data_IF_266861666890
#
_entry.id   IF_266861666890
#
_cell.length_a   1.000
_cell.length_b   1.000
_cell.length_c   1.000
_cell.angle_alpha   90.00
_cell.angle_beta   90.00
_cell.angle_gamma   90.00
#
_symmetry.space_group_name_H-M   'P 1'
#
loop_
_entity.id
_entity.type
_entity.pdbx_description
1 polymer ?
#
# COMPACT_ATOMS: atom_id res chain seq x y z
N UNK A 1 11.92 6.26 2.17
CA UNK A 1 10.34 5.78 3.23
C UNK A 1 9.21 5.81 2.11
N UNK A 2 8.83 4.76 2.55
CA UNK A 2 7.19 5.11 1.92
C UNK A 2 6.61 6.20 2.27
N UNK A 3 5.68 6.69 1.19
CA UNK A 3 4.62 7.89 1.61
C UNK A 3 3.72 7.60 2.95
N UNK A 4 3.33 8.30 3.40
CA UNK A 4 2.04 8.63 4.46
C UNK A 4 1.00 8.63 3.27
N UNK A 5 -0.07 7.79 3.31
CA UNK A 5 -1.46 8.14 2.49
C UNK A 5 -2.35 9.02 3.52
N UNK A 6 -2.78 9.82 2.76
CA UNK A 6 -4.20 10.24 4.04
C UNK A 6 -5.60 10.62 3.08
N UNK A 7 -6.60 10.37 4.02
CA UNK A 7 -7.65 11.11 3.05
C UNK A 7 -7.50 12.55 2.13
N UNK A 8 -6.59 13.15 2.92
CA UNK A 8 -6.13 14.65 2.00
C UNK A 8 -5.29 14.68 1.06
N UNK A 9 -4.38 14.09 0.71
CA UNK A 9 -3.53 13.78 -0.57
C UNK A 9 -4.01 12.61 -1.50
N UNK A 10 -4.84 11.64 -1.11
CA UNK A 10 -5.13 10.04 -1.59
C UNK A 10 -5.89 10.42 -2.99
N UNK A 11 -6.53 11.73 -3.66
CA UNK A 11 -7.20 11.60 -4.69
C UNK A 11 -6.08 12.35 -6.01
N UNK A 12 -5.34 13.19 -4.81
CA UNK A 12 -3.59 13.52 -5.37
C UNK A 12 -3.06 12.41 -5.85
N UNK A 13 -2.91 11.23 -5.19
CA UNK A 13 -1.95 10.41 -5.39
C UNK A 13 -2.49 9.27 -6.51
N UNK A 14 -4.17 8.96 -6.66
CA UNK A 14 -4.27 8.63 -7.43
C UNK A 14 -4.62 9.37 -8.34
N UNK A 15 -4.59 10.22 -9.17
CA UNK A 15 -4.87 11.15 -10.07
C UNK A 15 -3.14 11.31 -10.93
N UNK A 16 -2.15 10.81 -10.20
CA UNK A 16 -0.58 10.66 -10.86
C UNK A 16 -0.94 9.72 -12.23
N UNK A 17 -1.95 9.02 -12.56
CA UNK A 17 -1.35 8.35 -13.56
C UNK A 17 -0.73 6.90 -13.51
N UNK A 18 -0.13 6.94 -11.83
CA UNK A 18 1.09 5.67 -11.71
C UNK A 18 0.50 4.72 -11.08
N UNK A 19 0.77 3.73 -11.18
CA UNK A 19 0.92 2.47 -10.39
C UNK A 19 0.81 2.74 -9.06
N UNK A 20 -0.23 2.03 -8.18
CA UNK A 20 -0.40 2.50 -6.78
C UNK A 20 -0.20 1.06 -5.51
N UNK A 21 0.55 1.69 -4.53
CA UNK A 21 0.78 0.16 -3.54
C UNK A 21 0.33 1.15 -2.20
N UNK A 22 -0.61 0.13 -1.54
CA UNK A 22 -1.03 1.00 0.09
C UNK A 22 -1.07 -0.35 0.70
N UNK A 23 -0.13 -0.18 2.04
CA UNK A 23 0.19 -0.89 2.96
C UNK A 23 -1.04 -0.26 4.20
N UNK A 24 -1.71 -0.99 4.15
CA UNK A 24 -2.88 -0.42 5.39
C UNK A 24 -2.31 -2.05 7.04
N UNK A 25 -2.20 -0.50 7.65
CA UNK A 25 -1.13 -0.50 8.81
C UNK A 25 -2.23 -0.45 10.17
N UNK A 26 -1.53 -0.47 11.28
CA UNK A 26 -2.07 0.31 13.02
C UNK A 26 -0.48 0.22 13.29
N UNK A 27 -0.46 0.84 14.32
CA UNK A 27 0.57 0.68 15.39
C UNK A 27 0.70 -0.36 16.55
N UNK A 28 -0.94 -0.55 16.55
CA UNK A 28 -1.04 -1.85 17.74
C UNK A 28 -1.39 -3.07 17.08
N UNK A 29 -0.67 -3.42 15.85
CA UNK A 29 -0.20 -4.69 14.46
C UNK A 29 0.29 -5.33 14.64
N UNK A 30 0.92 -6.10 15.47
CA UNK A 30 2.15 -6.91 15.48
C UNK A 30 2.67 -7.28 14.26
N UNK A 31 1.94 -8.08 13.47
CA UNK A 31 2.27 -8.34 11.96
C UNK A 31 2.14 -7.61 11.19
N UNK A 32 1.88 -6.07 11.26
CA UNK A 32 2.28 -4.73 10.12
C UNK A 32 3.49 -4.31 10.50
N UNK A 33 4.37 -5.05 11.48
CA UNK A 33 6.15 -4.48 11.69
C UNK A 33 6.76 -5.06 11.47
N UNK A 34 6.37 -6.33 10.61
CA UNK A 34 7.31 -7.09 9.56
C UNK A 34 7.08 -6.05 8.05
N UNK A 35 5.59 -6.16 7.93
CA UNK A 35 5.64 -5.82 6.35
C UNK A 35 5.72 -4.06 6.11
N UNK A 36 5.89 -3.29 6.95
CA UNK A 36 6.25 -1.98 7.24
C UNK A 36 7.15 -1.79 6.79
N UNK A 37 8.25 -2.31 6.82
CA UNK A 37 9.90 -2.15 6.58
C UNK A 37 10.51 -2.47 5.33
N UNK A 38 9.73 -3.69 4.64
CA UNK A 38 9.59 -4.43 3.14
C UNK A 38 8.83 -2.93 2.49
N UNK A 39 7.97 -2.88 2.60
CA UNK A 39 7.45 -1.47 2.31
C UNK A 39 8.18 -0.18 1.80
N UNK A 40 8.90 0.06 3.10
CA UNK A 40 9.97 1.21 2.97
C UNK A 40 10.97 1.06 1.72
N UNK A 41 11.42 0.06 1.72
CA UNK A 41 12.46 -0.70 0.95
C UNK A 41 11.81 -0.43 -0.63
N UNK A 42 10.77 -1.14 -0.53
CA UNK A 42 10.41 -0.86 -1.97
C UNK A 42 10.29 0.53 -2.52
N UNK A 43 9.66 0.94 -1.38
CA UNK A 43 9.48 2.80 -2.23
C UNK A 43 11.03 3.03 -2.55
N UNK A 44 11.63 2.37 -1.70
CA UNK A 44 13.62 3.46 -2.11
C UNK A 44 13.54 2.38 -3.71
N UNK A 45 13.67 1.30 -3.71
CA UNK A 45 13.82 0.50 -5.02
C UNK A 45 13.18 1.18 -6.28
N UNK A 46 11.91 1.29 -6.07
CA UNK A 46 10.91 1.73 -7.26
C UNK A 46 11.00 3.34 -7.68
N UNK A 47 11.10 4.15 -6.17
CA UNK A 47 11.56 5.41 -7.01
C UNK A 47 9.55 6.31 -7.70
N UNK A 48 10.48 6.99 -8.49
CA UNK A 48 9.01 7.25 -9.18
C UNK A 48 8.31 6.41 -10.23
N UNK A 49 8.61 5.24 -10.04
CA UNK A 49 8.06 4.01 -11.09
C UNK A 49 6.50 3.92 -10.54
N UNK A 50 6.33 3.83 -9.37
CA UNK A 50 5.52 3.20 -8.27
C UNK A 50 5.45 4.54 -7.33
N UNK A 51 3.73 4.37 -7.03
CA UNK A 51 3.44 5.43 -5.84
C UNK A 51 3.44 4.01 -5.22
N UNK A 52 3.94 4.21 -3.86
CA UNK A 52 4.44 3.17 -2.80
C UNK A 52 3.96 3.94 -1.43
N UNK A 53 3.00 3.40 -0.60
CA UNK A 53 2.70 4.24 0.64
C UNK A 53 1.81 3.32 1.95
N UNK A 54 1.72 4.00 2.70
CA UNK A 54 1.67 3.34 4.03
C UNK A 54 0.24 4.31 4.67
N UNK A 55 -1.20 3.69 4.82
CA UNK A 55 -2.38 4.54 5.53
C UNK A 55 -2.39 3.68 6.65
N UNK A 56 -2.36 4.44 7.71
CA UNK A 56 -3.28 3.82 9.30
C UNK A 56 -4.70 3.63 9.22
N UNK A 57 -4.73 2.97 9.97
CA UNK A 57 -6.53 2.57 9.52
C UNK A 57 -6.90 3.41 10.26
N UNK A 58 -6.34 3.82 11.49
CA UNK A 58 -6.90 4.58 12.78
C UNK A 58 -7.05 6.11 11.88
N UNK A 59 -6.98 6.38 10.66
CA UNK A 59 -6.52 7.51 10.76
C UNK A 59 -6.92 8.22 9.11
N UNK A 60 -7.45 7.23 8.24
CA UNK A 60 -7.47 7.01 7.24
C UNK A 60 -9.06 6.16 6.84
N UNK A 61 -10.48 6.49 7.22
CA UNK A 61 -11.43 5.84 7.78
C UNK A 61 -11.87 5.37 6.07
N UNK A 62 -12.07 6.96 5.10
CA UNK A 62 -12.65 6.49 4.11
C UNK A 62 -11.94 5.24 3.18
N UNK A 63 -10.80 5.83 3.10
CA UNK A 63 -10.11 4.92 2.32
C UNK A 63 -10.20 3.54 2.69
N UNK A 64 -10.07 3.07 4.17
CA UNK A 64 -10.61 1.89 4.27
C UNK A 64 -11.74 1.28 4.16
N UNK A 65 -12.64 1.95 4.04
CA UNK A 65 -14.26 1.88 3.94
C UNK A 65 -14.15 1.45 2.62
N UNK A 66 -13.41 2.43 1.45
CA UNK A 66 -13.27 2.47 0.02
C UNK A 66 -12.74 0.57 -0.61
N UNK A 67 -11.63 0.12 0.19
CA UNK A 67 -11.05 -0.75 -0.31
C UNK A 67 -11.76 -1.90 0.77
N UNK A 68 -12.52 -1.49 1.46
CA UNK A 68 -13.17 -2.64 2.30
C UNK A 68 -12.28 -3.42 3.09
N UNK A 69 -11.15 -2.81 3.67
CA UNK A 69 -9.87 -3.44 3.97
C UNK A 69 -11.19 -4.06 5.31
N UNK A 70 -10.67 -5.51 6.15
CA UNK A 70 -11.05 -6.03 7.57
C UNK A 70 -9.93 -6.12 8.31
N UNK A 71 -8.73 -7.11 7.86
CA UNK A 71 -7.76 -7.15 8.13
C UNK A 71 -6.27 -6.69 7.89
N UNK A 72 -5.52 -6.39 9.21
CA UNK A 72 -4.31 -5.65 8.59
C UNK A 72 -2.84 -6.90 9.16
N UNK A 73 -1.96 -6.46 8.18
CA UNK A 73 -1.33 -6.08 7.23
C UNK A 73 -2.32 -5.90 6.00
N UNK A 74 -2.74 -5.37 5.28
CA UNK A 74 -3.07 -5.50 3.42
C UNK A 74 -2.27 -4.88 2.71
N UNK A 75 -2.19 -5.39 1.93
CA UNK A 75 -1.80 -4.42 0.76
C UNK A 75 -2.39 -4.69 -0.70
N UNK A 76 -2.73 -3.08 -1.07
CA UNK A 76 -3.67 -3.57 -2.33
C UNK A 76 -2.60 -2.81 -3.76
N UNK A 77 -2.92 -3.13 -4.56
CA UNK A 77 -2.27 -2.96 -5.70
C UNK A 77 -3.11 -2.43 -6.65
N UNK A 78 -3.18 -0.91 -7.11
CA UNK A 78 -3.67 -0.60 -8.18
C UNK A 78 -3.64 -0.34 -8.94
N UNK A 79 -3.65 -0.29 -10.54
CA UNK A 79 -3.46 -0.15 -11.96
C UNK A 79 -4.64 0.87 -12.43
N UNK A 80 -4.92 1.88 -13.39
CA UNK A 80 -5.49 2.47 -13.70
C UNK A 80 -7.08 2.69 -12.60
N UNK A 81 -6.83 3.00 -11.68
CA UNK A 81 -7.40 2.99 -10.54
C UNK A 81 -8.41 1.97 -10.27
N UNK A 82 -8.12 0.87 -10.36
CA UNK A 82 -8.47 -0.43 -10.13
C UNK A 82 -7.60 -1.53 -9.26
N UNK A 83 -8.51 -1.89 -8.61
CA UNK A 83 -7.32 -3.29 -8.20
C UNK A 83 -7.32 -4.13 -8.85
N UNK A 84 -6.15 -4.66 -8.72
CA UNK A 84 -5.81 -5.59 -9.89
C UNK A 84 -5.24 -6.61 -8.69
N UNK A 85 -4.71 -6.69 -7.57
CA UNK A 85 -3.94 -7.87 -6.89
C UNK A 85 -4.29 -7.03 -5.20
N UNK A 86 -4.44 -8.17 -4.38
CA UNK A 86 -4.57 -8.23 -2.86
C UNK A 86 -3.29 -8.86 -1.77
N UNK A 87 -3.10 -8.52 -0.89
CA UNK A 87 -2.42 -9.47 -0.03
C UNK A 87 -2.98 -9.51 0.93
N UNK A 88 -3.40 -10.39 1.91
CA UNK A 88 -3.88 -9.95 3.14
C UNK A 88 -3.11 -10.76 4.47
N UNK A 89 -2.17 -10.07 5.71
CA UNK A 89 -1.36 -11.13 6.23
C UNK A 89 0.07 -10.55 6.02
N UNK A 90 1.03 -11.15 7.16
CA UNK A 90 2.42 -10.86 6.80
C UNK A 90 2.90 -11.82 5.63
N UNK A 91 3.82 -11.19 4.51
CA UNK A 91 3.98 -11.74 3.51
C UNK A 91 6.38 -11.17 3.18
N UNK A 92 6.53 -11.95 2.49
CA UNK A 92 8.00 -11.52 1.84
C UNK A 92 7.93 -10.45 1.05
N UNK A 93 9.02 -10.18 1.00
CA UNK A 93 9.33 -8.84 0.15
C UNK A 93 9.12 -9.13 -1.57
N UNK A 94 9.84 -10.83 -1.73
CA UNK A 94 9.80 -11.08 -3.02
C UNK A 94 8.30 -11.26 -3.28
N UNK A 95 7.40 -12.01 -3.15
CA UNK A 95 6.18 -11.95 -2.80
C UNK A 95 5.24 -10.23 -3.35
N UNK A 96 5.77 -9.54 -2.76
CA UNK A 96 5.20 -8.41 -3.18
C UNK A 96 6.23 -7.54 -4.22
N UNK A 97 7.22 -7.72 -4.38
CA UNK A 97 8.11 -7.14 -5.26
C UNK A 97 7.76 -7.63 -6.54
N UNK A 98 7.12 -9.16 -6.84
CA UNK A 98 6.60 -9.88 -7.79
C UNK A 98 5.62 -9.56 -8.17
N UNK A 99 4.25 -8.76 -7.11
CA UNK A 99 3.53 -8.16 -7.58
C UNK A 99 3.43 -6.68 -8.17
N UNK A 100 4.32 -5.87 -7.74
CA UNK A 100 4.52 -4.45 -8.25
C UNK A 100 5.15 -5.42 -9.73
N UNK A 101 5.80 -5.70 -10.10
CA UNK A 101 6.73 -5.99 -10.99
C UNK A 101 5.53 -6.18 -12.11
N UNK A 102 4.51 -6.76 -11.93
CA UNK A 102 3.16 -7.34 -12.85
C UNK A 102 2.63 -6.11 -13.30
N UNK A 103 2.73 -4.89 -12.32
CA UNK A 103 2.46 -4.02 -12.71
C UNK A 103 2.32 -2.62 -13.69
N UNK A 104 4.40 -2.55 -14.11
CA UNK A 104 4.47 -2.07 -15.05
C UNK A 104 4.89 -2.27 -15.72
#
# INVERSE_FOLDING_TARGET
MALTITNENYESLMASGKPVVIDFWAEWCGPCRMVGPIIDELAEEYGDQVVIGKCDVDSCDDIVAQYRVRNIPTVVFIKGGEVVDKVVGATSKDTLKSKIDAML
#
